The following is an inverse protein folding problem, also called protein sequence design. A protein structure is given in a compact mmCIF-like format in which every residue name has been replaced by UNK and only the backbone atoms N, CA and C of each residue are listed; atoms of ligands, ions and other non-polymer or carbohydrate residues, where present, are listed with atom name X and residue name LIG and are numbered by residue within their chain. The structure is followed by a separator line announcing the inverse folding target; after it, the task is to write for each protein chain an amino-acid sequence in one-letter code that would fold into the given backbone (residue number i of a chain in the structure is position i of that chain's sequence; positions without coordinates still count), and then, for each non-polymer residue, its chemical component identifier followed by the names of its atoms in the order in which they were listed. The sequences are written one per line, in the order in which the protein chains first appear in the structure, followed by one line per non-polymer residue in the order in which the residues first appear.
data_IF_207494730806
#
_entry.id   IF_207494730806
#
_cell.length_a   1.000
_cell.length_b   1.000
_cell.length_c   1.000
_cell.angle_alpha   90.00
_cell.angle_beta   90.00
_cell.angle_gamma   90.00
#
_symmetry.space_group_name_H-M   'P 1'
#
loop_
_entity.id
_entity.type
_entity.pdbx_description
1 polymer ?
#
# COMPACT_ATOMS: atom_id res chain seq x y z
N UNK A 1 -12.02 20.45 0.61
CA UNK A 1 -12.08 18.57 0.16
C UNK A 1 -11.39 18.17 -0.29
N UNK A 2 -10.85 18.04 -1.05
CA UNK A 2 -9.32 17.24 -2.11
C UNK A 2 -7.88 17.01 -0.88
N UNK A 3 -7.50 18.20 -0.39
CA UNK A 3 -6.41 19.37 0.45
C UNK A 3 -6.74 17.77 1.61
N UNK A 4 -7.61 17.88 2.30
CA UNK A 4 -8.11 17.74 3.49
C UNK A 4 -8.10 16.13 3.64
N UNK A 5 -8.55 15.60 2.32
CA UNK A 5 -8.58 14.31 2.52
C UNK A 5 -7.47 13.27 2.51
N UNK A 6 -6.33 14.11 1.99
CA UNK A 6 -4.65 13.76 1.05
C UNK A 6 -4.26 13.81 2.53
N UNK A 7 -3.88 15.39 3.17
CA UNK A 7 -3.66 15.17 4.47
C UNK A 7 -4.02 14.44 5.70
N UNK A 8 -5.67 14.37 5.59
CA UNK A 8 -5.57 12.61 6.72
C UNK A 8 -5.53 11.72 6.56
N UNK A 9 -4.98 11.16 4.91
CA UNK A 9 -4.72 9.74 4.54
C UNK A 9 -3.36 9.86 4.91
N UNK A 10 -2.23 10.98 4.85
CA UNK A 10 -1.10 10.91 5.20
C UNK A 10 -0.35 11.15 6.30
N UNK A 11 -1.33 11.51 7.57
CA UNK A 11 -1.29 11.55 8.67
C UNK A 11 -1.74 10.59 9.46
N UNK A 12 -2.48 9.73 8.89
CA UNK A 12 -3.08 7.92 9.58
C UNK A 12 -1.58 7.08 9.23
N UNK A 13 -0.76 7.35 7.58
CA UNK A 13 -0.35 6.48 7.03
C UNK A 13 0.76 6.87 8.04
N UNK A 14 1.22 8.31 8.48
CA UNK A 14 2.64 8.20 9.15
C UNK A 14 2.41 7.71 10.23
N UNK A 15 1.53 8.62 11.04
CA UNK A 15 1.34 7.50 12.61
C UNK A 15 1.32 5.87 12.19
N UNK A 16 0.46 5.23 11.73
CA UNK A 16 0.82 3.57 11.42
C UNK A 16 1.95 3.28 10.82
N UNK A 17 2.97 4.30 10.45
CA UNK A 17 4.26 3.85 9.71
C UNK A 17 4.68 3.89 11.16
N UNK A 18 4.86 4.96 12.34
CA UNK A 18 5.74 5.17 13.34
C UNK A 18 5.02 4.30 14.36
N UNK A 19 4.16 3.92 14.22
CA UNK A 19 4.13 2.48 15.70
C UNK A 19 4.50 1.46 15.04
N UNK A 20 4.92 1.24 13.58
CA UNK A 20 5.53 -0.41 13.11
C UNK A 20 6.80 -0.30 13.53
N UNK A 21 7.83 1.40 13.46
CA UNK A 21 8.46 1.20 13.68
C UNK A 21 9.43 0.65 14.97
N UNK A 22 9.99 -0.35 15.24
CA UNK A 22 10.86 -0.63 16.14
C UNK A 22 11.56 0.41 16.87
N UNK A 23 11.87 0.62 18.59
CA UNK A 23 11.94 1.76 18.94
C UNK A 23 13.92 2.15 18.96
N UNK A 24 14.29 0.73 18.34
CA UNK A 24 15.72 0.53 18.13
C UNK A 24 16.57 0.95 16.77
N UNK A 25 15.61 1.11 16.15
CA UNK A 25 16.25 1.59 14.23
C UNK A 25 16.15 3.42 14.54
N UNK A 26 15.94 4.03 15.43
CA UNK A 26 16.25 5.78 15.20
C UNK A 26 17.04 5.75 16.51
N UNK A 27 18.03 6.58 16.20
CA UNK A 27 18.98 7.37 17.50
C UNK A 27 17.64 8.62 17.41
N UNK A 28 16.37 8.64 18.48
CA UNK A 28 16.17 9.48 18.86
C UNK A 28 14.37 9.55 18.31
N UNK A 29 13.45 9.84 19.08
CA UNK A 29 11.75 10.39 18.21
C UNK A 29 11.89 10.86 17.43
N UNK A 30 12.34 12.47 16.70
CA UNK A 30 11.79 13.27 15.85
C UNK A 30 12.58 12.71 14.75
N UNK A 31 13.78 11.42 14.56
CA UNK A 31 14.11 11.15 13.33
C UNK A 31 13.14 9.99 12.88
N UNK A 32 12.64 9.45 14.32
CA UNK A 32 11.47 8.08 13.34
C UNK A 32 10.06 8.87 13.27
N UNK A 33 9.89 10.01 13.84
CA UNK A 33 8.59 10.59 13.17
C UNK A 33 8.45 11.30 11.73
N UNK A 34 9.74 11.73 11.59
CA UNK A 34 10.22 12.11 10.24
C UNK A 34 10.28 10.93 8.98
N UNK A 35 10.87 10.30 9.45
CA UNK A 35 11.10 8.91 8.78
C UNK A 35 9.42 8.78 8.23
N UNK A 36 8.80 8.26 9.11
CA UNK A 36 7.50 8.21 9.14
C UNK A 36 6.10 9.00 8.35
N UNK A 37 6.42 10.54 8.36
CA UNK A 37 5.81 11.38 7.52
C UNK A 37 6.16 11.10 6.41
N UNK A 38 7.89 11.44 6.11
CA UNK A 38 8.00 11.53 4.94
C UNK A 38 7.95 10.16 3.78
N UNK A 39 7.72 9.00 4.38
CA UNK A 39 7.66 7.82 3.34
C UNK A 39 6.44 7.31 3.46
N UNK A 40 5.31 8.11 4.64
CA UNK A 40 4.28 8.42 4.18
C UNK A 40 3.39 9.24 3.21
N UNK A 41 4.15 10.10 2.77
CA UNK A 41 3.55 11.17 1.76
C UNK A 41 4.70 10.64 0.82
N UNK A 42 5.71 10.23 0.49
CA UNK A 42 6.32 9.81 -0.83
C UNK A 42 5.24 8.12 -1.37
N UNK A 43 4.62 7.49 -0.48
CA UNK A 43 4.15 6.50 -0.95
C UNK A 43 2.58 6.67 -1.31
N UNK A 44 2.28 7.69 -0.68
CA UNK A 44 0.51 8.40 -1.36
C UNK A 44 0.80 8.97 -2.28
N UNK A 45 2.27 9.96 -2.95
CA UNK A 45 1.89 10.50 -3.65
C UNK A 45 2.75 9.95 -4.72
N UNK A 46 2.71 8.38 -4.60
CA UNK A 46 3.44 7.24 -5.39
C UNK A 46 5.28 7.90 -5.59
N UNK A 47 5.67 8.44 -5.31
CA UNK A 47 7.18 9.27 -5.41
C UNK A 47 7.91 8.02 -5.43
N UNK A 48 7.98 6.61 -3.95
CA UNK A 48 8.95 6.09 -4.15
C UNK A 48 10.14 6.29 -3.41
N UNK A 49 10.25 7.91 -3.20
CA UNK A 49 12.21 8.13 -2.23
C UNK A 49 11.88 7.59 -0.80
N UNK A 50 12.90 7.18 -0.67
CA UNK A 50 13.40 7.10 0.54
C UNK A 50 14.57 7.78 1.31
N UNK A 51 14.78 7.85 2.90
CA UNK A 51 15.38 8.35 3.06
C UNK A 51 16.36 7.56 4.04
N UNK A 52 16.19 6.53 3.28
CA UNK A 52 17.66 4.79 3.38
C UNK A 52 18.44 5.17 2.56
N UNK A 53 19.73 5.10 2.37
CA UNK A 53 20.88 4.80 1.46
C UNK A 53 19.99 3.78 0.46
N UNK A 54 19.31 2.26 0.86
CA UNK A 54 19.08 1.22 0.37
C UNK A 54 17.78 0.89 0.52
N UNK A 55 17.47 2.01 0.54
CA UNK A 55 15.74 1.98 0.43
C UNK A 55 15.14 1.29 1.27
N UNK A 56 13.98 0.68 1.46
CA UNK A 56 13.49 -0.26 2.51
C UNK A 56 14.35 -1.93 2.77
N UNK A 57 15.04 -2.11 2.02
CA UNK A 57 16.19 -3.31 1.78
C UNK A 57 17.14 -3.44 3.08
N UNK A 58 17.28 -1.88 3.69
CA UNK A 58 18.27 -2.11 4.58
C UNK A 58 17.59 -3.17 5.88
N UNK A 59 18.53 -3.85 6.50
CA UNK A 59 18.59 -4.84 7.89
C UNK A 59 17.68 -3.71 8.83
N UNK A 60 16.68 -4.17 8.97
CA UNK A 60 15.76 -3.57 10.31
C UNK A 60 14.18 -3.65 9.50
N UNK A 61 14.08 -2.97 8.26
CA UNK A 61 13.48 -2.78 7.64
C UNK A 61 12.59 -3.94 6.68
N UNK A 62 13.61 -4.50 6.08
CA UNK A 62 13.02 -5.41 4.71
C UNK A 62 12.21 -6.42 5.82
N UNK A 63 12.33 -6.87 6.86
CA UNK A 63 11.54 -7.78 7.63
C UNK A 63 10.21 -7.21 8.42
N UNK A 64 10.10 -5.98 8.42
CA UNK A 64 9.06 -5.14 8.81
C UNK A 64 7.84 -5.51 8.29
N UNK A 65 6.98 -6.22 7.97
CA UNK A 65 6.34 -6.77 7.13
C UNK A 65 4.58 -6.23 7.18
N UNK A 66 4.61 -5.75 8.49
CA UNK A 66 3.24 -4.68 9.02
C UNK A 66 3.74 -2.82 8.20
N UNK A 67 5.28 -2.34 8.16
CA UNK A 67 5.62 -1.18 7.60
C UNK A 67 5.24 -1.21 5.87
N UNK A 68 5.70 -2.74 5.43
CA UNK A 68 5.17 -2.95 4.02
C UNK A 68 3.97 -3.16 4.04
N UNK A 69 3.10 -3.87 4.40
CA UNK A 69 1.65 -3.44 3.98
C UNK A 69 1.09 -2.17 4.06
N UNK A 70 1.23 -1.35 5.54
CA UNK A 70 0.89 0.30 5.44
C UNK A 70 1.62 0.89 4.22
N UNK A 71 2.66 0.62 3.54
CA UNK A 71 2.79 0.99 2.93
C UNK A 71 2.30 0.91 1.35
N UNK A 72 2.11 -0.28 0.98
CA UNK A 72 1.00 -1.02 0.27
C UNK A 72 -0.15 -0.34 -0.20
N UNK A 73 -1.13 -0.19 1.10
CA UNK A 73 -1.91 0.57 1.34
C UNK A 73 -1.71 2.05 0.45
N UNK A 74 -1.22 2.79 1.48
CA UNK A 74 -0.81 3.86 0.98
C UNK A 74 -0.68 4.30 -0.59
N UNK A 75 0.16 3.17 -1.32
CA UNK A 75 0.55 3.13 -2.65
C UNK A 75 -0.66 2.91 -3.40
N UNK A 76 -1.50 2.14 -3.19
CA UNK A 76 -2.75 1.76 -3.79
C UNK A 76 -3.61 2.80 -3.57
N UNK A 77 -3.95 3.69 -2.62
CA UNK A 77 -4.83 4.75 -2.18
C UNK A 77 -4.57 5.58 -2.92
N UNK A 78 -3.32 6.45 -3.03
CA UNK A 78 -2.99 7.11 -4.06
C UNK A 78 -2.46 6.69 -5.62
N UNK A 79 -2.62 6.05 -5.76
CA UNK A 79 -2.64 5.52 -7.27
C UNK A 79 -4.10 5.24 -7.80
N UNK A 80 -5.14 4.96 -7.02
CA UNK A 80 -6.66 4.69 -7.37
C UNK A 80 -7.33 6.58 -8.11
N UNK A 81 -6.42 7.36 -7.66
CA UNK A 81 -6.81 8.45 -7.91
C UNK A 81 -8.25 9.22 -7.02
N UNK A 82 -8.24 10.52 -7.25
CA UNK A 82 -9.11 11.24 -6.12
C UNK A 82 -10.57 11.01 -6.01
N UNK A 83 -11.13 11.25 -7.51
CA UNK A 83 -12.85 10.57 -7.72
C UNK A 83 -12.94 9.17 -7.21
N UNK A 84 -12.10 8.42 -7.50
CA UNK A 84 -12.36 6.89 -6.66
C UNK A 84 -12.54 6.76 -5.14
N UNK A 85 -11.41 7.75 -4.97
CA UNK A 85 -10.80 7.94 -3.26
C UNK A 85 -12.16 8.53 -2.60
N UNK A 86 -13.19 9.37 -2.99
CA UNK A 86 -14.21 10.28 -2.52
C UNK A 86 -15.12 9.00 -2.86
N UNK A 87 -15.18 8.37 -3.63
CA UNK A 87 -16.41 7.66 -3.98
C UNK A 87 -16.34 6.56 -2.90
N UNK A 88 -15.43 5.63 -2.65
CA UNK A 88 -15.11 4.98 -1.96
C UNK A 88 -15.29 5.37 -0.34
N UNK A 89 -15.13 6.30 0.06
CA UNK A 89 -15.49 7.13 1.38
C UNK A 89 -16.74 7.03 1.57
N UNK A 90 -17.44 7.40 0.36
CA UNK A 90 -19.25 7.82 0.69
C UNK A 90 -19.36 6.46 0.73
N UNK A 91 -18.87 5.33 0.16
CA UNK A 91 -19.64 3.90 0.20
C UNK A 91 -19.57 3.34 2.00
N UNK A 92 -18.16 3.65 1.83
CA UNK A 92 -17.91 3.15 3.07
C UNK A 92 -18.24 3.67 4.47
N UNK A 93 -18.72 5.14 4.59
CA UNK A 93 -19.26 5.67 5.26
C UNK A 93 -21.07 5.59 5.22
N UNK A 94 -21.30 5.35 3.77
CA UNK A 94 -22.79 4.93 4.00
C UNK A 94 -22.94 3.59 4.70
N UNK A 95 -22.04 2.61 4.45
CA UNK A 95 -22.31 1.17 4.88
C UNK A 95 -21.92 1.42 6.64
N UNK A 96 -20.98 2.15 6.66
CA UNK A 96 -20.99 1.92 8.71
C UNK A 96 -21.71 2.29 9.77
N UNK A 97 -22.22 3.66 8.69
CA UNK A 97 -23.56 4.10 9.19
C UNK A 97 -24.80 3.10 9.34
N UNK A 98 -25.33 2.40 8.32
CA UNK A 98 -25.91 1.56 8.31
C UNK A 98 -25.91 0.40 9.29
N UNK A 99 -24.58 0.00 9.60
CA UNK A 99 -24.36 -1.20 10.75
C UNK A 99 -24.26 -1.16 11.98
N UNK A 100 -23.89 0.24 12.04
CA UNK A 100 -23.86 0.99 13.61
C UNK A 100 -24.68 1.30 13.75
N UNK A 101 -25.67 2.38 13.24
CA UNK A 101 -27.13 2.83 13.45
C UNK A 101 -28.05 1.94 13.55
N UNK A 102 -28.02 0.27 13.23
CA UNK A 102 -29.06 -0.54 13.32
C UNK A 102 -30.61 -0.22 12.55
N UNK A 103 -30.21 0.54 11.63
CA UNK A 103 -31.42 1.21 11.17
C UNK A 103 -32.27 0.43 10.43
N UNK A 104 -33.48 -0.66 10.68
CA UNK A 104 -34.28 -1.36 9.84
C UNK A 104 -35.08 -0.39 9.07
N UNK A 105 -35.50 0.85 9.59
CA UNK A 105 -36.72 1.80 8.58
C UNK A 105 -36.10 2.90 8.41
N UNK A 106 -34.45 2.72 7.40
CA UNK A 106 -35.07 3.69 5.94
C UNK A 106 -35.54 3.20 4.81
N UNK A 107 -37.12 3.81 5.01
CA UNK A 107 -37.84 3.30 3.48
C UNK A 107 -36.84 3.52 2.30
N UNK A 108 -36.54 1.95 1.38
CA UNK A 108 -36.10 2.14 0.09
C UNK A 108 -35.49 3.17 -0.17
N UNK A 109 -35.82 3.62 -0.07
CA UNK A 109 -34.61 4.93 -0.61
C UNK A 109 -33.55 4.12 -1.86
N UNK A 110 -33.42 3.15 -2.84
CA UNK A 110 -32.98 2.99 -3.59
C UNK A 110 -31.99 3.82 -4.31
N UNK A 111 -30.89 3.63 -3.92
CA UNK A 111 -29.66 4.57 -4.23
C UNK A 111 -28.68 4.04 -5.18
N UNK A 112 -29.06 4.04 -6.17
CA UNK A 112 -29.08 3.01 -7.25
C UNK A 112 -27.25 3.79 -7.62
N UNK A 113 -26.33 2.89 -7.37
CA UNK A 113 -25.23 2.38 -7.34
C UNK A 113 -23.82 4.31 -7.05
N UNK A 114 -24.04 3.64 -5.28
CA UNK A 114 -23.06 4.12 -4.24
C UNK A 114 -21.46 4.14 -5.07
N UNK A 115 -21.32 2.84 -6.42
CA UNK A 115 -19.65 2.88 -6.92
C UNK A 115 -20.11 3.65 -8.22
N UNK A 116 -19.63 4.12 -8.67
CA UNK A 116 -19.58 4.45 -10.05
C UNK A 116 -18.68 3.40 -10.67
N UNK A 117 -19.40 3.05 -12.48
CA UNK A 117 -18.64 2.42 -12.72
C UNK A 117 -17.08 2.43 -13.20
N UNK A 118 -16.67 3.75 -13.54
CA UNK A 118 -15.71 3.54 -13.28
C UNK A 118 -14.57 3.28 -12.42
N UNK A 119 -14.60 3.61 -10.92
CA UNK A 119 -14.85 2.80 -9.91
C UNK A 119 -14.64 1.45 -9.68
N UNK A 120 -15.59 1.08 -10.10
CA UNK A 120 -15.72 -0.93 -10.03
C UNK A 120 -14.78 -1.15 -11.19
N UNK A 121 -14.86 -0.45 -12.13
CA UNK A 121 -13.65 -0.84 -13.43
C UNK A 121 -12.35 -0.74 -12.63
N UNK A 122 -12.06 0.29 -12.30
CA UNK A 122 -10.54 0.33 -11.58
C UNK A 122 -10.16 -0.23 -10.44
N UNK A 123 -11.30 -0.06 -9.79
CA UNK A 123 -11.14 -1.23 -8.29
C UNK A 123 -10.68 -3.03 -8.62
N UNK A 124 -11.39 -3.27 -9.73
CA UNK A 124 -11.52 -4.85 -10.27
C UNK A 124 -9.95 -4.84 -11.09
N UNK A 125 -9.79 -3.83 -11.47
CA UNK A 125 -8.73 -3.92 -12.42
C UNK A 125 -7.26 -3.92 -11.58
N UNK A 126 -7.39 -2.87 -10.78
CA UNK A 126 -6.35 -3.10 -9.30
C UNK A 126 -5.80 -3.91 -9.10
N UNK A 127 -6.72 -4.79 -7.93
CA UNK A 127 -6.68 -6.12 -7.48
C UNK A 127 -6.45 -7.24 -8.61
N UNK A 128 -7.14 -7.35 -9.71
CA UNK A 128 -6.53 -8.40 -10.36
C UNK A 128 -5.42 -8.59 -10.71
N UNK A 129 -4.55 -6.87 -11.24
CA UNK A 129 -3.20 -6.91 -11.76
C UNK A 129 -2.12 -6.94 -10.49
N UNK A 130 -2.88 -6.93 -9.28
CA UNK A 130 -1.69 -7.23 -8.10
C UNK A 130 -2.01 -8.74 -7.64
N UNK A 131 -3.00 -8.80 -7.73
CA UNK A 131 -2.66 -10.46 -7.43
C UNK A 131 -2.11 -11.49 -8.49
N UNK A 132 -2.44 -10.95 -9.40
CA UNK A 132 -1.81 -11.50 -11.00
C UNK A 132 -0.17 -11.47 -10.47
N UNK A 133 0.59 -10.73 -10.50
CA UNK A 133 1.30 -9.71 -10.64
C UNK A 133 2.68 -10.50 -8.99
N UNK A 134 1.53 -10.65 -7.95
CA UNK A 134 1.79 -11.08 -6.80
C UNK A 134 2.23 -12.92 -7.03
N UNK A 135 1.33 -13.36 -7.55
CA UNK A 135 1.29 -14.87 -8.13
C UNK A 135 2.85 -15.08 -8.95
N UNK A 136 3.08 -13.85 -9.40
CA UNK A 136 4.05 -14.06 -10.74
C UNK A 136 5.27 -13.92 -9.84
N UNK A 137 5.58 -12.98 -9.11
CA UNK A 137 6.57 -12.15 -8.49
C UNK A 137 6.50 -13.52 -7.70
N UNK A 138 6.04 -14.30 -6.68
CA UNK A 138 5.87 -15.00 -6.03
C UNK A 138 6.40 -16.72 -6.22
N UNK A 139 6.23 -16.76 -7.34
CA UNK A 139 6.74 -18.21 -8.19
C UNK A 139 8.32 -17.98 -8.94
N UNK A 140 8.47 -17.01 -9.37
CA UNK A 140 9.69 -16.40 -10.16
C UNK A 140 10.95 -15.89 -9.27
N UNK A 141 10.68 -15.22 -7.97
CA UNK A 141 11.57 -15.03 -6.94
C UNK A 141 11.37 -16.03 -5.68
N UNK A 142 10.97 -17.45 -5.09
CA UNK A 142 10.61 -17.86 -4.67
C UNK A 142 11.86 -19.12 -4.07
N UNK A 143 12.76 -19.03 -4.91
CA UNK A 143 14.17 -19.35 -4.69
C UNK A 143 15.15 -18.65 -4.89
N UNK A 144 15.28 -16.94 -5.15
CA UNK A 144 16.11 -16.20 -5.23
C UNK A 144 15.86 -15.05 -4.36
N UNK A 145 14.99 -13.87 -4.46
CA UNK A 145 14.90 -12.69 -3.44
C UNK A 145 14.42 -13.28 -2.25
N UNK A 146 13.06 -13.91 -2.08
CA UNK A 146 12.54 -14.38 -1.49
C UNK A 146 12.89 -15.57 -0.19
N UNK A 147 14.37 -16.17 -0.33
CA UNK A 147 14.35 -16.96 0.31
C UNK A 147 14.71 -16.28 1.82
N UNK A 148 15.15 -15.13 1.98
CA UNK A 148 15.69 -14.52 3.16
C UNK A 148 14.31 -14.26 3.72
N UNK A 149 13.17 -14.62 3.19
CA UNK A 149 12.23 -14.74 3.91
C UNK A 149 11.40 -15.88 4.55
N UNK A 150 10.49 -15.40 5.21
CA UNK A 150 9.75 -17.28 5.86
C UNK A 150 8.43 -16.52 6.16
N UNK A 151 7.46 -18.12 6.12
CA UNK A 151 6.20 -17.88 5.87
C UNK A 151 5.49 -16.85 5.19
N UNK A 152 4.72 -16.35 5.91
CA UNK A 152 3.66 -15.29 5.39
C UNK A 152 4.86 -13.47 5.36
N UNK A 153 5.37 -13.68 5.61
CA UNK A 153 6.81 -12.56 4.71
C UNK A 153 7.00 -13.08 3.70
N UNK A 154 6.81 -13.85 3.11
CA UNK A 154 7.28 -14.17 1.31
C UNK A 154 6.39 -13.97 0.72
N UNK A 155 4.98 -14.13 1.45
CA UNK A 155 4.04 -13.29 0.76
C UNK A 155 3.80 -12.00 0.86
N UNK A 156 4.22 -11.32 1.90
CA UNK A 156 3.78 -10.07 2.37
C UNK A 156 4.81 -9.24 0.92
N UNK A 157 6.10 -9.41 1.17
CA UNK A 157 7.30 -9.13 0.32
C UNK A 157 6.75 -9.28 -1.01
N UNK A 158 6.17 -10.04 -1.62
CA UNK A 158 5.94 -10.54 -2.71
C UNK A 158 4.81 -9.55 -3.55
N UNK A 159 4.04 -9.35 -2.18
CA UNK A 159 2.83 -8.31 -2.63
C UNK A 159 3.54 -7.15 -3.22
N UNK A 160 4.48 -7.00 -2.00
CA UNK A 160 4.88 -5.49 -2.38
C UNK A 160 5.97 -5.01 -3.64
N UNK A 161 6.18 -6.32 -3.87
CA UNK A 161 6.96 -6.90 -5.12
C UNK A 161 6.38 -6.19 -6.41
N UNK A 162 4.76 -6.76 -6.38
CA UNK A 162 3.65 -6.72 -7.26
C UNK A 162 3.35 -5.11 -7.32
N UNK A 163 3.40 -4.53 -6.21
CA UNK A 163 2.61 -3.13 -6.25
C UNK A 163 3.48 -1.95 -6.49
N UNK A 164 4.87 -1.88 -5.77
CA UNK A 164 5.75 -0.83 -5.96
C UNK A 164 6.11 -0.78 -7.42
N UNK A 165 6.80 -1.63 -8.22
CA UNK A 165 6.87 -1.29 -9.41
C UNK A 165 5.71 -0.92 -10.04
N UNK A 166 4.23 -0.80 -9.66
CA UNK A 166 3.27 0.12 -10.62
C UNK A 166 3.22 1.27 -10.96
N UNK A 167 3.80 1.84 -9.49
CA UNK A 167 3.98 3.75 -9.64
C UNK A 167 5.29 3.98 -8.67
N UNK A 168 5.34 3.62 -7.51
CA UNK A 168 5.84 3.89 -6.67
C UNK A 168 7.64 3.62 -6.57
N UNK A 169 8.15 2.66 -7.22
CA UNK A 169 9.28 2.01 -7.05
C UNK A 169 10.15 1.78 -5.69
N UNK A 170 9.46 1.95 -4.89
CA UNK A 170 10.52 1.36 -3.83
C UNK A 170 10.30 -0.01 -3.41
N UNK A 171 11.86 -0.29 -3.22
CA UNK A 171 12.87 -1.71 -2.90
C UNK A 171 12.58 -2.20 -1.41
N UNK A 172 12.40 -3.56 -1.36
CA UNK A 172 12.37 -3.98 0.07
C UNK A 172 13.10 -5.22 -0.53
N UNK A 173 13.60 -5.57 -1.60
CA UNK A 173 14.54 -6.38 -1.88
C UNK A 173 15.90 -6.41 -2.97
N UNK A 174 16.53 -6.98 -2.70
CA UNK A 174 17.91 -6.39 -3.62
C UNK A 174 17.21 -6.57 -5.94
N UNK A 175 16.92 -5.60 -6.07
CA UNK A 175 16.67 -5.08 -7.40
C UNK A 175 17.89 -5.73 -7.91
N UNK A 176 19.00 -5.60 -7.89
CA UNK A 176 20.35 -6.36 -8.87
C UNK A 176 20.25 -7.74 -8.92
N UNK A 177 19.96 -8.45 -7.88
CA UNK A 177 19.30 -9.77 -8.02
C UNK A 177 18.44 -10.60 -8.44
N UNK A 178 17.29 -9.77 -8.97
CA UNK A 178 16.34 -9.97 -9.72
C UNK A 178 16.34 -11.02 -10.44
N UNK A 179 15.65 -12.17 -10.95
CA UNK A 179 15.81 -12.91 -11.95
C UNK A 179 15.14 -12.48 -13.41
N UNK A 180 15.53 -12.39 -14.49
CA UNK A 180 15.05 -11.94 -15.71
C UNK A 180 13.94 -12.31 -16.25
N UNK A 181 13.36 -13.24 -15.78
CA UNK A 181 11.76 -13.10 -15.57
C UNK A 181 10.83 -12.05 -14.70
N UNK A 182 11.13 -11.88 -13.38
CA UNK A 182 10.87 -11.07 -12.57
C UNK A 182 10.98 -9.57 -13.23
N UNK A 183 12.06 -9.15 -14.13
CA UNK A 183 12.32 -7.79 -14.59
C UNK A 183 11.20 -7.18 -15.93
N UNK A 184 11.15 -8.38 -16.48
CA UNK A 184 10.27 -8.68 -17.78
C UNK A 184 9.25 -8.01 -16.78
N UNK A 185 8.42 -9.01 -16.07
CA UNK A 185 6.89 -8.88 -15.81
C UNK A 185 7.04 -7.42 -15.30
N UNK A 186 7.78 -7.14 -14.42
CA UNK A 186 7.65 -5.92 -13.87
C UNK A 186 7.71 -4.62 -14.45
N UNK A 187 8.20 -4.68 -16.25
CA UNK A 187 8.22 -3.49 -17.13
C UNK A 187 6.96 -3.54 -17.70
N UNK A 188 6.26 -4.39 -17.71
CA UNK A 188 4.71 -5.01 -18.26
C UNK A 188 3.36 -4.33 -17.22
#
# INVERSE_FOLDING_TARGET
RIIVITFTIEIIGAVLIFLSLKNTLFNGFFNGMFFAIFHSVSAFCNAGFSTLQNGLYETGFKFNYVLQLILIILLILGGLGFPILVNIMKYSKYYLTRKILGVKSWKKQYKPWVLSLNSRITLITTFSLLAIGTILFYITEYNNTLVEHHGIGKFVTALFGSASPRTAGFNTVDMATLTLPTVLITMF
#
